data_IF_955234532761
#
_entry.id   IF_955234532761
#
_cell.length_a   1.000
_cell.length_b   1.000
_cell.length_c   1.000
_cell.angle_alpha   90.00
_cell.angle_beta   90.00
_cell.angle_gamma   90.00
#
_symmetry.space_group_name_H-M   'P 1'
#
loop_
_entity.id
_entity.type
_entity.pdbx_description
1 polymer ?
#
# COMPACT_ATOMS: atom_id res chain seq x y z
N UNK A 1 75.61 17.07 3.96
CA UNK A 1 75.63 17.95 5.58
C UNK A 1 75.08 19.18 5.14
N UNK A 2 74.55 19.68 6.66
CA UNK A 2 74.11 19.29 7.41
C UNK A 2 72.15 19.14 7.56
N UNK A 3 71.49 18.20 7.75
CA UNK A 3 71.17 17.45 8.98
C UNK A 3 70.12 18.94 9.75
N UNK A 4 69.01 18.39 9.68
CA UNK A 4 68.30 19.02 11.07
C UNK A 4 67.20 18.29 11.15
N UNK A 5 67.30 16.92 12.12
CA UNK A 5 66.21 16.46 12.99
C UNK A 5 65.49 17.15 13.42
N UNK A 6 64.16 16.95 13.57
CA UNK A 6 63.13 17.29 14.57
C UNK A 6 61.73 17.56 13.68
N UNK A 7 60.14 16.69 14.20
CA UNK A 7 60.45 15.07 15.03
C UNK A 7 59.02 15.01 14.88
N UNK A 8 58.57 13.58 14.93
CA UNK A 8 57.38 13.42 14.46
C UNK A 8 56.01 13.50 15.03
N UNK A 9 55.42 14.34 14.27
CA UNK A 9 54.27 14.95 14.19
C UNK A 9 52.95 13.55 14.34
N UNK A 10 53.26 13.10 15.54
CA UNK A 10 52.21 12.05 15.86
C UNK A 10 50.75 12.87 16.56
N UNK A 11 50.32 12.75 15.14
CA UNK A 11 48.96 13.49 15.39
C UNK A 11 47.63 12.63 16.48
N UNK A 12 47.73 13.78 17.09
CA UNK A 12 47.16 13.36 18.39
C UNK A 12 45.42 12.47 18.11
N UNK A 13 45.97 11.51 18.98
CA UNK A 13 44.92 10.11 18.95
C UNK A 13 43.92 10.90 19.98
N UNK A 14 42.64 10.96 19.02
CA UNK A 14 41.03 11.02 20.04
C UNK A 14 41.19 10.46 20.85
N UNK A 15 41.10 11.01 22.23
CA UNK A 15 41.19 10.53 23.53
C UNK A 15 39.95 9.39 23.16
N UNK A 16 40.08 7.94 23.66
CA UNK A 16 39.36 7.24 24.05
C UNK A 16 38.02 7.17 24.49
N UNK A 17 36.52 7.16 23.68
CA UNK A 17 35.64 7.40 24.03
C UNK A 17 35.38 6.80 25.42
N UNK A 18 35.27 7.54 26.51
CA UNK A 18 34.70 6.95 28.09
C UNK A 18 33.51 5.68 27.55
N UNK A 19 33.49 4.53 28.33
CA UNK A 19 32.79 3.66 28.06
C UNK A 19 31.38 4.15 28.37
N UNK A 20 30.90 4.40 27.21
CA UNK A 20 29.28 5.04 27.70
C UNK A 20 28.53 3.97 28.14
N UNK A 21 28.17 4.26 29.96
CA UNK A 21 27.32 3.98 30.65
C UNK A 21 26.27 3.63 29.78
N UNK A 22 26.06 2.93 29.02
CA UNK A 22 24.78 1.84 28.84
C UNK A 22 24.04 1.53 30.06
N UNK A 23 23.22 2.32 30.87
CA UNK A 23 22.41 2.00 31.86
C UNK A 23 21.60 1.46 30.64
N UNK A 24 21.48 0.11 31.20
CA UNK A 24 20.73 -0.65 30.71
C UNK A 24 19.42 -0.17 31.97
N UNK A 25 18.89 0.73 31.31
CA UNK A 25 17.45 1.05 31.50
C UNK A 25 16.94 -0.61 31.57
N UNK A 26 16.87 -1.02 33.11
CA UNK A 26 16.25 -2.36 33.22
C UNK A 26 14.73 -2.13 32.63
N UNK A 27 14.80 -3.08 32.35
CA UNK A 27 12.83 -2.87 31.42
C UNK A 27 12.36 -3.02 32.57
N UNK A 28 11.15 -1.67 33.45
CA UNK A 28 10.48 -1.54 34.41
C UNK A 28 9.34 -2.29 34.34
N UNK A 29 9.57 -4.01 34.45
CA UNK A 29 8.52 -4.97 34.16
C UNK A 29 6.98 -4.35 35.00
N UNK A 30 6.65 -4.48 33.61
CA UNK A 30 4.95 -3.73 34.01
C UNK A 30 4.56 -4.88 35.16
N UNK A 31 4.15 -4.33 36.09
CA UNK A 31 3.51 -4.66 37.39
C UNK A 31 2.12 -4.21 36.73
N UNK A 32 1.05 -4.85 36.99
CA UNK A 32 -0.50 -4.74 37.05
C UNK A 32 -0.46 -3.81 38.89
N UNK A 33 -1.36 -2.89 38.33
CA UNK A 33 -1.83 -1.96 39.59
C UNK A 33 -2.04 -3.42 41.03
N UNK A 34 -2.61 -2.78 42.27
CA UNK A 34 -2.69 -3.51 43.23
C UNK A 34 -4.47 -3.25 42.75
N UNK A 35 -4.77 -4.72 43.33
CA UNK A 35 -6.43 -4.90 43.70
C UNK A 35 -6.80 -5.38 42.17
N UNK A 36 -6.37 -5.63 40.74
CA UNK A 36 -6.80 -6.10 39.54
C UNK A 36 -6.69 -7.74 39.35
N UNK A 37 -7.97 -8.81 39.76
CA UNK A 37 -7.59 -10.09 39.32
C UNK A 37 -7.00 -10.62 38.01
N UNK A 38 -5.64 -11.27 38.60
CA UNK A 38 -5.34 -12.23 36.90
C UNK A 38 -5.82 -13.40 36.58
N UNK A 39 -6.20 -14.10 35.57
CA UNK A 39 -6.83 -15.17 35.00
C UNK A 39 -5.69 -15.57 34.74
N UNK A 40 -4.84 -16.25 35.46
CA UNK A 40 -3.43 -17.94 35.21
C UNK A 40 -3.96 -18.77 34.80
N UNK A 41 -3.65 -19.58 33.90
CA UNK A 41 -4.17 -20.89 33.58
C UNK A 41 -2.60 -21.78 34.17
N UNK A 42 -3.41 -22.64 35.31
CA UNK A 42 -2.63 -24.16 35.24
C UNK A 42 -3.87 -24.83 34.33
N UNK A 43 -3.31 -24.03 32.66
CA UNK A 43 -3.86 -25.40 31.76
C UNK A 43 -2.94 -24.68 30.47
N UNK A 44 -2.48 -25.71 29.91
CA UNK A 44 -1.36 -26.22 29.29
C UNK A 44 -0.33 -25.02 28.60
N UNK A 45 0.22 -24.28 29.02
CA UNK A 45 1.96 -24.21 28.83
C UNK A 45 1.91 -22.68 27.63
N UNK A 46 2.12 -21.36 28.04
CA UNK A 46 3.09 -20.94 28.58
C UNK A 46 2.37 -19.19 28.18
N UNK A 47 2.21 -18.71 29.63
CA UNK A 47 1.99 -16.86 29.70
C UNK A 47 2.73 -16.58 30.89
N UNK A 48 3.80 -15.62 30.59
CA UNK A 48 4.62 -14.81 31.65
C UNK A 48 4.91 -13.50 30.43
N UNK A 49 5.34 -12.26 30.65
CA UNK A 49 5.36 -11.74 32.25
C UNK A 49 4.24 -10.46 32.47
N UNK A 50 3.28 -10.34 32.85
CA UNK A 50 2.83 -10.76 33.66
C UNK A 50 1.18 -10.76 34.53
N UNK A 51 -0.07 -11.67 34.29
CA UNK A 51 0.17 -12.80 33.25
C UNK A 51 -1.19 -12.74 32.99
N UNK A 52 -2.10 -13.79 31.85
CA UNK A 52 -3.62 -13.70 32.07
C UNK A 52 -4.30 -12.15 31.83
N UNK A 53 -5.85 -12.46 30.61
CA UNK A 53 -6.50 -11.68 30.72
C UNK A 53 -7.25 -10.86 31.88
N UNK A 54 -7.23 -10.09 31.98
CA UNK A 54 -7.72 -9.32 33.21
C UNK A 54 -9.57 -9.61 33.41
N UNK A 55 -10.48 -9.38 34.07
CA UNK A 55 -11.51 -9.82 34.16
C UNK A 55 -12.60 -8.65 33.82
N UNK A 56 -13.55 -9.06 32.80
CA UNK A 56 -14.13 -8.22 31.64
C UNK A 56 -14.97 -7.27 32.80
N UNK A 57 -15.17 -7.30 34.05
CA UNK A 57 -16.10 -5.97 34.72
C UNK A 57 -14.55 -5.23 35.06
N UNK A 58 -13.38 -4.82 34.60
CA UNK A 58 -11.99 -4.32 35.37
C UNK A 58 -12.55 -2.66 34.34
N UNK A 59 -12.34 -1.72 35.32
CA UNK A 59 -12.36 -0.10 35.05
C UNK A 59 -11.27 -0.03 34.31
N UNK A 60 -11.39 0.16 32.71
CA UNK A 60 -10.05 0.04 32.08
C UNK A 60 -9.45 1.85 32.02
N UNK A 61 -10.21 2.68 32.28
CA UNK A 61 -9.93 3.89 32.49
C UNK A 61 -8.89 4.11 33.28
N UNK A 62 -8.55 3.59 34.44
CA UNK A 62 -7.74 3.88 35.72
C UNK A 62 -6.37 2.87 35.11
N UNK A 63 -6.33 2.21 34.27
CA UNK A 63 -4.93 1.71 33.84
C UNK A 63 -4.47 2.23 32.78
N UNK A 64 -3.15 1.90 33.35
CA UNK A 64 -1.92 2.69 32.15
C UNK A 64 -2.20 2.25 30.78
N UNK A 65 -1.83 2.76 29.55
CA UNK A 65 -1.98 2.28 28.23
C UNK A 65 -1.44 1.29 27.91
N UNK A 66 -0.08 0.91 28.01
CA UNK A 66 0.63 -0.05 27.91
C UNK A 66 0.04 -1.32 28.58
N UNK A 67 -0.96 -1.41 29.39
CA UNK A 67 -1.71 -2.70 30.37
C UNK A 67 -3.37 -2.58 29.35
N UNK A 68 -3.27 -1.74 28.63
CA UNK A 68 -4.32 -1.89 27.84
C UNK A 68 -4.28 -1.89 26.47
N UNK A 69 -2.86 -1.82 25.96
CA UNK A 69 -2.83 -2.38 25.07
C UNK A 69 -2.27 -3.72 25.11
N UNK A 70 -1.71 -4.15 26.05
CA UNK A 70 -1.68 -5.31 26.28
C UNK A 70 -3.12 -6.76 26.42
N UNK A 71 -3.82 -6.12 27.21
CA UNK A 71 -4.55 -6.53 27.26
C UNK A 71 -6.31 -6.88 25.67
N UNK A 72 -5.44 -6.02 25.05
CA UNK A 72 -5.99 -5.87 23.42
C UNK A 72 -5.76 -7.41 22.76
N UNK A 73 -3.78 -7.08 22.87
CA UNK A 73 -3.36 -8.00 22.04
C UNK A 73 -3.43 -9.26 22.65
N UNK A 74 -3.59 -9.91 23.95
CA UNK A 74 -4.14 -10.80 24.44
C UNK A 74 -5.25 -11.39 24.06
N UNK A 75 -5.89 -10.78 23.40
CA UNK A 75 -7.59 -10.99 23.14
C UNK A 75 -7.39 -11.08 21.76
N UNK A 76 -6.21 -10.97 20.68
CA UNK A 76 -6.46 -10.96 19.37
C UNK A 76 -7.00 -9.49 19.03
N UNK A 77 -6.90 -8.51 19.28
CA UNK A 77 -7.62 -7.23 19.01
C UNK A 77 -6.63 -6.25 19.03
N UNK A 78 -7.02 -5.42 17.66
CA UNK A 78 -5.79 -4.45 17.41
C UNK A 78 -5.86 -3.41 18.77
N UNK A 79 -4.74 -3.35 19.00
CA UNK A 79 -3.80 -2.38 20.23
C UNK A 79 -3.55 -0.93 20.10
N UNK A 80 -3.44 -0.32 18.95
CA UNK A 80 -3.10 0.57 18.63
C UNK A 80 -4.36 2.20 18.43
N UNK A 81 -3.94 3.05 18.62
CA UNK A 81 -5.47 4.11 18.76
C UNK A 81 -4.71 4.99 20.01
N UNK A 82 -6.11 5.76 20.14
CA UNK A 82 -6.01 7.01 21.73
C UNK A 82 -6.43 6.01 22.58
N UNK A 83 -6.35 6.50 23.73
CA UNK A 83 -6.60 5.99 25.28
C UNK A 83 -8.17 5.27 24.93
N UNK A 84 -8.89 6.60 25.07
CA UNK A 84 -10.50 5.99 24.88
C UNK A 84 -10.81 5.00 23.70
N UNK A 85 -10.27 5.25 22.60
CA UNK A 85 -10.62 4.05 21.57
C UNK A 85 -10.50 2.80 21.91
N UNK A 86 -9.16 2.68 22.66
CA UNK A 86 -8.48 1.36 22.90
C UNK A 86 -9.52 0.60 24.27
N UNK A 87 -10.18 1.60 25.07
CA UNK A 87 -10.90 1.12 26.09
C UNK A 87 -12.32 0.42 25.30
N UNK A 88 -12.68 1.26 24.82
CA UNK A 88 -14.64 1.41 23.96
C UNK A 88 -14.18 0.38 23.47
N UNK A 89 -13.05 -0.45 22.47
CA UNK A 89 -12.69 -1.47 21.65
C UNK A 89 -12.53 -2.84 22.88
N UNK A 90 -12.03 -2.53 24.00
CA UNK A 90 -12.03 -3.63 25.03
C UNK A 90 -12.80 -3.60 25.69
N UNK A 91 -13.47 -2.70 25.93
CA UNK A 91 -15.36 -2.94 26.75
C UNK A 91 -16.09 -4.02 25.48
N UNK A 92 -15.89 -3.60 24.58
CA UNK A 92 -16.85 -4.09 23.40
C UNK A 92 -16.12 -4.92 22.91
N UNK A 93 -14.94 -6.02 23.16
CA UNK A 93 -14.32 -6.76 22.40
C UNK A 93 -15.00 -8.08 22.01
N UNK A 94 -15.91 -8.56 22.92
CA UNK A 94 -16.61 -9.62 22.30
C UNK A 94 -17.27 -9.53 21.24
N UNK A 95 -18.10 -8.29 21.17
CA UNK A 95 -18.80 -7.96 19.73
C UNK A 95 -17.75 -7.14 18.54
N UNK A 96 -16.65 -7.16 18.77
CA UNK A 96 -15.88 -6.25 17.81
C UNK A 96 -15.53 -7.43 16.70
N UNK A 97 -15.86 -6.64 15.76
CA UNK A 97 -16.09 -6.92 13.76
C UNK A 97 -14.55 -5.90 13.90
N UNK A 98 -13.43 -6.74 13.04
CA UNK A 98 -12.26 -5.53 12.92
C UNK A 98 -12.98 -5.14 12.17
N UNK A 99 -12.58 -4.11 10.94
CA UNK A 99 -12.72 -2.83 10.53
C UNK A 99 -12.28 -3.49 9.01
N UNK A 100 -12.94 -3.92 8.29
CA UNK A 100 -12.07 -4.63 6.87
C UNK A 100 -12.60 -3.67 5.95
N UNK A 101 -11.69 -3.43 5.03
CA UNK A 101 -11.97 -2.92 3.54
C UNK A 101 -12.38 -3.73 2.35
N UNK A 102 -13.40 -4.18 1.96
CA UNK A 102 -13.42 -5.04 0.35
C UNK A 102 -12.50 -4.07 -0.09
N UNK A 103 -11.51 -4.40 -0.81
CA UNK A 103 -11.01 -3.98 -2.38
C UNK A 103 -11.57 -4.92 -3.34
N UNK A 104 -11.46 -6.04 -3.62
CA UNK A 104 -11.85 -6.84 -4.66
C UNK A 104 -12.38 -8.41 -4.27
N UNK A 105 -13.33 -8.50 -4.86
CA UNK A 105 -13.28 -10.51 -4.69
C UNK A 105 -12.16 -10.95 -5.63
N UNK A 106 -11.96 -12.08 -4.53
CA UNK A 106 -10.17 -12.93 -4.89
C UNK A 106 -10.58 -13.14 -5.80
N UNK A 107 -9.84 -13.15 -6.90
CA UNK A 107 -9.65 -13.93 -8.63
C UNK A 107 -9.09 -15.01 -8.22
N UNK A 108 -9.01 -15.99 -9.47
CA UNK A 108 -8.15 -16.91 -9.48
C UNK A 108 -6.66 -16.83 -9.51
N UNK A 109 -6.55 -15.37 -10.15
CA UNK A 109 -5.14 -14.84 -10.29
C UNK A 109 -4.52 -14.45 -8.74
N UNK A 110 -5.09 -14.48 -7.82
CA UNK A 110 -5.00 -14.15 -6.26
C UNK A 110 -4.39 -15.94 -5.63
N UNK A 111 -5.19 -17.08 -6.08
CA UNK A 111 -4.85 -18.07 -6.28
C UNK A 111 -3.30 -18.78 -6.61
N UNK A 112 -3.05 -17.99 -7.59
CA UNK A 112 -1.44 -18.53 -8.15
C UNK A 112 -0.21 -17.73 -7.73
N UNK A 113 -0.83 -16.30 -6.68
CA UNK A 113 0.36 -16.09 -5.92
C UNK A 113 1.01 -17.12 -4.54
N UNK A 114 0.07 -18.12 -4.44
CA UNK A 114 0.90 -19.05 -3.51
C UNK A 114 0.52 -18.14 -2.15
N UNK A 115 1.35 -18.82 -0.95
CA UNK A 115 1.78 -18.00 0.31
C UNK A 115 2.88 -17.02 0.18
N UNK A 116 2.21 -15.74 0.85
CA UNK A 116 3.12 -14.54 0.77
C UNK A 116 3.87 -14.35 1.78
N UNK A 117 5.07 -14.37 1.76
CA UNK A 117 6.30 -14.35 2.79
C UNK A 117 6.18 -13.06 4.26
N UNK A 118 6.04 -13.32 4.98
CA UNK A 118 5.46 -11.88 5.58
C UNK A 118 6.99 -11.41 5.89
N UNK A 119 7.74 -12.00 6.22
CA UNK A 119 9.14 -11.24 7.14
C UNK A 119 10.19 -11.65 6.22
N UNK A 120 10.45 -12.41 5.42
CA UNK A 120 11.64 -12.84 4.46
C UNK A 120 11.84 -13.65 3.10
N UNK A 121 12.34 -13.01 2.39
CA UNK A 121 12.12 -13.51 0.61
C UNK A 121 12.69 -15.00 0.70
N UNK A 122 12.76 -15.78 -0.45
CA UNK A 122 13.48 -17.02 -0.52
C UNK A 122 14.79 -16.23 -0.75
N UNK A 123 15.39 -15.22 -1.68
CA UNK A 123 16.68 -14.38 -1.51
C UNK A 123 17.32 -14.14 -0.19
N UNK A 124 16.58 -14.03 1.23
CA UNK A 124 16.88 -13.39 2.32
C UNK A 124 16.65 -11.79 2.01
N UNK A 125 15.37 -11.05 1.51
CA UNK A 125 15.15 -9.73 1.78
C UNK A 125 14.48 -9.91 2.58
N UNK A 126 14.29 -8.79 3.75
CA UNK A 126 13.73 -8.68 4.62
C UNK A 126 12.55 -7.53 4.47
N UNK A 127 11.41 -7.70 4.86
CA UNK A 127 10.24 -6.23 5.47
C UNK A 127 9.55 -6.30 6.28
N UNK A 128 9.30 -5.26 7.15
CA UNK A 128 8.20 -5.50 7.92
C UNK A 128 6.65 -4.86 7.43
N UNK A 129 6.12 -5.98 8.06
CA UNK A 129 4.99 -6.52 7.12
C UNK A 129 3.40 -5.71 8.03
N UNK A 130 3.02 -4.98 7.54
CA UNK A 130 1.91 -4.25 7.90
C UNK A 130 0.53 -4.83 8.27
N UNK A 131 -0.37 -5.44 8.95
CA UNK A 131 -1.67 -6.01 8.91
C UNK A 131 -2.54 -5.43 8.21
N UNK A 132 -3.42 -5.79 7.82
CA UNK A 132 -4.89 -5.39 6.95
C UNK A 132 -5.66 -4.55 8.23
N UNK A 133 -5.53 -4.63 9.73
CA UNK A 133 -5.93 -4.11 10.74
C UNK A 133 -5.53 -2.71 10.91
N UNK A 134 -4.24 -2.45 10.77
CA UNK A 134 -3.93 -0.93 11.01
C UNK A 134 -4.31 0.14 10.24
N UNK A 135 -4.88 0.73 11.02
CA UNK A 135 -5.94 2.01 10.75
C UNK A 135 -5.51 2.90 9.92
N UNK A 136 -4.52 3.13 9.72
CA UNK A 136 -3.99 4.33 8.62
C UNK A 136 -3.83 3.73 7.08
N UNK A 137 -3.87 2.48 6.85
CA UNK A 137 -4.35 1.19 6.10
C UNK A 137 -5.48 1.50 5.46
N UNK A 138 -6.49 0.93 6.82
CA UNK A 138 -8.18 1.05 6.47
C UNK A 138 -8.28 2.77 6.11
N UNK A 139 -8.11 3.70 6.52
CA UNK A 139 -8.73 5.21 6.27
C UNK A 139 -7.58 5.33 4.58
N UNK A 140 -6.61 4.79 4.39
CA UNK A 140 -5.98 4.87 3.06
C UNK A 140 -6.90 4.09 1.88
N UNK A 141 -7.03 2.48 2.40
CA UNK A 141 -7.74 1.62 1.53
C UNK A 141 -9.46 2.32 0.92
N UNK A 142 -9.97 3.01 2.04
CA UNK A 142 -11.41 3.28 2.20
C UNK A 142 -11.75 4.55 1.22
N UNK A 143 -10.23 5.55 0.70
CA UNK A 143 -10.26 6.61 -0.08
C UNK A 143 -9.59 5.97 -1.08
N UNK A 144 -8.90 4.80 -0.92
CA UNK A 144 -9.02 4.75 -2.91
C UNK A 144 -9.94 3.47 -3.48
N UNK A 145 -10.96 2.91 -2.53
CA UNK A 145 -12.05 2.13 -3.40
C UNK A 145 -13.17 3.54 -3.50
N UNK A 146 -13.41 4.06 -3.06
CA UNK A 146 -14.76 5.11 -3.00
C UNK A 146 -14.52 6.46 -3.86
N UNK A 147 -13.16 7.05 -3.49
CA UNK A 147 -12.95 8.39 -4.31
C UNK A 147 -12.43 8.44 -5.76
N UNK A 148 -12.56 9.54 -6.75
CA UNK A 148 -11.87 8.85 -8.27
C UNK A 148 -10.87 9.40 -8.21
N UNK A 149 -10.11 8.23 -9.06
CA UNK A 149 -8.67 8.54 -9.66
C UNK A 149 -8.61 8.07 -10.89
N UNK A 150 -7.53 8.83 -11.29
CA UNK A 150 -7.31 8.06 -13.07
C UNK A 150 -6.04 8.35 -13.03
N UNK A 151 -5.56 7.00 -14.17
CA UNK A 151 -4.14 7.17 -14.70
C UNK A 151 -4.24 7.90 -16.02
N UNK A 152 -3.28 9.40 -15.84
CA UNK A 152 -3.11 9.97 -17.12
C UNK A 152 -1.47 9.38 -17.52
N UNK A 153 -0.71 8.78 -17.28
CA UNK A 153 0.40 8.20 -17.80
C UNK A 153 0.89 7.36 -17.40
N UNK A 154 1.60 6.04 -17.90
CA UNK A 154 1.98 5.23 -17.28
C UNK A 154 3.46 4.97 -18.22
N UNK A 155 4.78 4.58 -17.40
CA UNK A 155 5.86 4.27 -17.52
C UNK A 155 6.39 3.31 -17.22
N UNK A 156 6.65 2.24 -17.78
CA UNK A 156 7.51 1.02 -17.15
C UNK A 156 9.25 1.98 -17.90
N UNK A 157 9.69 1.49 -16.48
CA UNK A 157 11.25 2.03 -16.19
C UNK A 157 11.85 -0.05 -15.98
N UNK A 158 12.66 0.04 -16.58
CA UNK A 158 13.78 -1.52 -16.20
C UNK A 158 14.69 -0.02 -15.69
N UNK A 159 15.08 -0.38 -14.55
CA UNK A 159 15.83 0.12 -13.41
C UNK A 159 17.18 -1.03 -13.22
N UNK A 160 18.01 -1.49 -14.12
CA UNK A 160 19.53 -2.25 -14.01
C UNK A 160 18.86 -3.67 -13.66
N UNK A 161 18.18 -4.26 -14.42
CA UNK A 161 17.17 -5.64 -14.20
C UNK A 161 15.95 -5.89 -13.27
N UNK A 162 15.80 -4.93 -12.57
CA UNK A 162 14.76 -4.55 -11.48
C UNK A 162 13.76 -4.19 -11.54
N UNK A 163 12.62 -4.83 -11.83
CA UNK A 163 11.59 -3.94 -12.64
C UNK A 163 10.77 -3.28 -11.78
N UNK A 164 10.32 -2.03 -12.39
CA UNK A 164 9.93 -0.87 -11.68
C UNK A 164 9.06 -0.56 -12.81
N UNK A 165 7.24 0.51 -12.27
CA UNK A 165 6.38 0.83 -13.19
C UNK A 165 6.16 2.41 -12.76
N UNK A 166 6.34 3.49 -12.87
CA UNK A 166 6.09 4.29 -12.69
C UNK A 166 4.63 4.63 -13.38
N UNK A 167 3.16 5.39 -12.50
CA UNK A 167 2.07 5.88 -12.90
C UNK A 167 1.69 7.44 -12.44
N UNK A 168 1.20 8.23 -13.08
CA UNK A 168 0.63 9.51 -12.95
C UNK A 168 -0.83 9.21 -12.56
N UNK A 169 -0.88 9.25 -11.26
CA UNK A 169 -2.37 9.38 -10.31
C UNK A 169 -2.92 10.84 -10.45
N UNK A 170 -3.72 11.62 -11.26
CA UNK A 170 -5.03 12.82 -10.94
C UNK A 170 -6.11 11.95 -10.64
N UNK A 171 -6.80 13.14 -9.85
CA UNK A 171 -8.19 13.35 -8.98
C UNK A 171 -8.90 14.39 -9.99
N UNK A 172 -8.21 14.55 -10.96
CA UNK A 172 -8.60 15.99 -12.02
C UNK A 172 -7.93 17.54 -12.16
N UNK A 173 -7.04 17.87 -10.47
CA UNK A 173 -6.57 19.01 -9.97
C UNK A 173 -4.98 18.82 -10.39
N UNK A 174 -4.28 17.99 -9.57
CA UNK A 174 -3.17 18.09 -9.42
C UNK A 174 -2.99 16.38 -9.87
N UNK A 175 -1.77 15.85 -9.96
CA UNK A 175 -1.14 14.88 -10.39
C UNK A 175 -0.40 14.07 -9.50
N UNK A 176 -0.02 13.01 -8.78
CA UNK A 176 1.37 12.27 -7.94
C UNK A 176 1.78 11.38 -8.98
N UNK A 177 3.31 10.88 -8.77
CA UNK A 177 3.82 9.83 -9.71
C UNK A 177 3.85 9.04 -8.69
N UNK A 178 3.41 7.76 -9.10
CA UNK A 178 3.00 6.75 -7.79
C UNK A 178 4.21 5.75 -8.78
N UNK A 179 5.22 4.98 -8.04
CA UNK A 179 5.63 4.25 -8.45
C UNK A 179 6.08 2.62 -7.66
N UNK A 180 5.70 1.64 -8.30
CA UNK A 180 5.33 0.43 -7.75
C UNK A 180 7.12 -0.30 -8.10
N UNK A 181 8.15 -0.61 -7.29
CA UNK A 181 9.02 -0.89 -7.42
C UNK A 181 9.24 -2.17 -5.92
N UNK A 182 10.93 -2.23 -5.86
CA UNK A 182 11.11 -3.44 -4.76
C UNK A 182 10.86 -2.73 -3.04
N UNK A 183 10.65 -1.16 -3.48
CA UNK A 183 10.05 -0.06 -2.57
C UNK A 183 9.14 0.78 -3.46
N UNK A 184 7.73 0.80 -3.03
CA UNK A 184 6.74 1.73 -3.42
C UNK A 184 6.51 3.40 -2.58
N UNK A 185 6.54 3.61 -3.75
CA UNK A 185 6.65 5.57 -3.70
C UNK A 185 5.74 6.07 -3.43
N UNK A 186 5.28 7.17 -3.65
CA UNK A 186 4.38 8.10 -4.35
C UNK A 186 4.53 9.66 -4.10
N UNK A 187 4.44 10.69 -4.98
CA UNK A 187 5.19 11.99 -4.66
C UNK A 187 3.92 13.23 -3.98
N UNK A 188 2.86 11.74 -3.29
CA UNK A 188 1.86 12.87 -2.19
C UNK A 188 2.23 13.06 -1.12
N UNK A 189 1.43 13.93 -0.35
CA UNK A 189 1.83 14.73 1.34
C UNK A 189 2.04 13.39 1.48
N UNK A 190 0.90 12.65 1.96
CA UNK A 190 0.51 11.36 2.51
C UNK A 190 1.74 10.70 2.77
N UNK A 191 2.13 9.82 1.90
CA UNK A 191 3.47 9.06 0.86
C UNK A 191 4.67 9.96 2.01
N UNK A 192 4.78 11.14 1.97
CA UNK A 192 5.81 11.75 2.52
C UNK A 192 5.95 11.77 3.72
N UNK A 193 5.28 12.08 4.71
CA UNK A 193 4.66 12.43 5.98
C UNK A 193 4.10 10.50 7.00
N UNK A 194 3.41 9.65 5.67
CA UNK A 194 3.45 8.52 6.47
C UNK A 194 4.29 7.46 5.80
N UNK A 195 5.72 7.01 6.55
CA UNK A 195 6.24 6.10 6.28
C UNK A 195 5.97 4.44 6.92
N UNK A 196 4.91 4.33 7.12
CA UNK A 196 4.79 3.00 7.76
C UNK A 196 3.97 2.35 6.87
N UNK A 197 2.87 2.51 6.14
CA UNK A 197 1.71 2.01 5.39
C UNK A 197 1.58 3.08 4.18
N UNK A 198 1.24 2.28 2.66
CA UNK A 198 1.10 2.86 1.63
C UNK A 198 -0.01 4.17 1.69
N UNK A 199 0.06 5.03 1.03
CA UNK A 199 -1.07 6.01 0.56
C UNK A 199 -2.14 5.58 -0.05
N UNK A 200 -3.53 6.13 -0.54
CA UNK A 200 -4.24 6.05 -1.03
C UNK A 200 -3.92 5.80 -2.69
N UNK A 201 -3.12 6.43 -3.44
CA UNK A 201 -2.85 6.21 -4.64
C UNK A 201 -1.83 5.05 -4.47
N UNK A 202 -1.19 4.63 -4.10
CA UNK A 202 0.05 3.63 -4.18
C UNK A 202 -0.91 2.51 -4.19
N UNK A 203 -1.91 2.81 -3.00
CA UNK A 203 -2.89 1.00 -3.02
C UNK A 203 -4.07 0.93 -3.93
N UNK A 204 -4.52 2.27 -4.25
CA UNK A 204 -4.86 2.49 -5.97
C UNK A 204 -4.83 1.51 -7.37
N UNK A 205 -3.48 1.74 -6.88
CA UNK A 205 -2.45 0.93 -8.01
C UNK A 205 -2.67 0.43 -8.28
N UNK A 206 -1.94 -0.42 -6.77
CA UNK A 206 -1.45 -1.81 -6.34
C UNK A 206 -3.23 -2.35 -6.63
N UNK A 207 -4.43 -2.11 -6.55
CA UNK A 207 -6.01 -2.70 -6.51
C UNK A 207 -5.89 -2.94 -7.87
N UNK A 208 -6.37 -1.70 -7.85
CA UNK A 208 -7.35 -1.67 -9.78
C UNK A 208 -6.30 -2.16 -10.68
N UNK A 209 -5.08 -1.02 -10.93
CA UNK A 209 -4.49 -1.57 -11.98
C UNK A 209 -3.71 -2.80 -11.82
N UNK A 210 -3.03 -2.89 -11.03
CA UNK A 210 -2.02 -3.98 -11.54
C UNK A 210 -2.67 -5.41 -10.46
N UNK A 211 -4.07 -5.15 -10.37
CA UNK A 211 -4.80 -6.55 -9.17
C UNK A 211 -3.52 -7.30 -8.47
N UNK A 212 -2.89 -6.28 -7.75
CA UNK A 212 -1.87 -7.06 -6.37
C UNK A 212 -3.13 -8.01 -5.43
N UNK A 213 -2.58 -8.62 -4.88
CA UNK A 213 -3.30 -9.35 -3.58
C UNK A 213 -3.49 -8.01 -2.69
N UNK A 214 -4.66 -8.49 -1.63
CA UNK A 214 -4.92 -7.71 -0.65
C UNK A 214 -3.82 -7.30 0.68
N UNK A 215 -3.43 -8.93 0.87
CA UNK A 215 -1.95 -8.22 1.93
C UNK A 215 -1.11 -7.42 1.28
N UNK A 216 -0.44 -7.64 0.42
CA UNK A 216 0.34 -6.54 -0.12
C UNK A 216 0.19 -5.15 -0.22
N UNK A 217 -1.22 -4.51 -0.51
CA UNK A 217 -1.62 -3.61 -0.55
C UNK A 217 -0.75 -2.51 0.54
N UNK A 218 -0.83 -2.74 1.91
CA UNK A 218 -0.11 -2.15 3.02
C UNK A 218 0.99 -2.17 2.36
N UNK A 219 2.02 -2.70 1.65
CA UNK A 219 3.58 -2.47 1.87
C UNK A 219 4.10 -2.36 1.58
N UNK A 220 5.09 -1.54 2.40
CA UNK A 220 6.03 -0.46 1.28
C UNK A 220 6.93 -1.05 0.50
N UNK A 221 7.45 -2.82 0.91
CA UNK A 221 8.17 -3.17 0.10
C UNK A 221 8.03 -4.56 -0.45
N UNK A 222 8.16 -4.70 -1.57
CA UNK A 222 7.32 -6.00 -2.45
C UNK A 222 8.75 -6.49 -3.01
N UNK A 223 9.02 -7.81 -2.82
CA UNK A 223 9.59 -8.80 -2.62
C UNK A 223 10.12 -8.57 -4.61
N UNK A 224 11.03 -9.03 -5.27
CA UNK A 224 11.60 -9.20 -6.23
C UNK A 224 10.29 -9.80 -6.98
N UNK A 225 10.14 -11.27 -6.57
CA UNK A 225 9.45 -12.33 -7.18
C UNK A 225 8.01 -11.91 -7.01
N UNK A 226 7.43 -11.59 -6.01
CA UNK A 226 6.05 -11.09 -5.76
C UNK A 226 5.88 -9.92 -6.91
N UNK A 227 6.92 -8.70 -6.87
CA UNK A 227 6.96 -7.69 -8.15
C UNK A 227 6.69 -8.25 -9.58
N UNK A 228 7.28 -9.59 -9.76
CA UNK A 228 7.22 -9.64 -11.16
C UNK A 228 5.48 -10.59 -11.34
N UNK A 229 5.34 -11.22 -10.18
CA UNK A 229 4.05 -12.26 -10.22
C UNK A 229 3.17 -10.64 -10.27
N UNK A 230 2.76 -9.94 -9.57
CA UNK A 230 2.39 -8.67 -9.89
C UNK A 230 2.16 -8.12 -11.34
N UNK A 231 3.30 -7.69 -11.71
CA UNK A 231 3.44 -7.41 -13.22
C UNK A 231 2.63 -8.39 -14.35
N UNK A 232 3.17 -9.74 -14.16
CA UNK A 232 2.98 -11.12 -15.04
C UNK A 232 1.18 -11.22 -14.88
N UNK A 233 0.48 -11.15 -13.63
CA UNK A 233 -0.45 -11.26 -13.58
C UNK A 233 -1.30 -9.59 -13.70
N UNK A 234 -0.78 -8.78 -14.20
CA UNK A 234 -1.78 -7.38 -14.24
C UNK A 234 -2.45 -7.29 -15.58
N UNK A 235 -3.66 -6.74 -15.58
CA UNK A 235 -4.13 -6.47 -16.98
C UNK A 235 -3.81 -5.64 -17.66
N UNK A 236 -3.81 -6.24 -18.92
CA UNK A 236 -2.69 -5.35 -20.38
C UNK A 236 -3.40 -3.95 -20.08
N UNK A 237 -2.94 -2.94 -19.59
CA UNK A 237 -2.91 -1.59 -19.58
C UNK A 237 -3.23 -1.17 -21.10
N UNK A 238 -3.24 -1.42 -22.28
CA UNK A 238 -3.64 -1.43 -23.58
C UNK A 238 -2.67 -2.41 -24.57
N UNK A 239 -2.67 -2.13 -25.60
CA UNK A 239 -1.93 -2.82 -26.75
C UNK A 239 -0.54 -2.17 -26.64
N UNK A 240 0.23 -3.11 -27.55
CA UNK A 240 1.43 -2.78 -27.82
C UNK A 240 1.69 -1.67 -28.89
N UNK A 241 2.64 -1.02 -29.19
CA UNK A 241 2.91 -0.50 -30.53
C UNK A 241 2.85 -0.96 -31.62
N UNK A 242 3.28 -2.27 -31.66
CA UNK A 242 3.82 -3.39 -32.42
C UNK A 242 1.86 -4.15 -32.66
N UNK A 243 1.19 -4.13 -31.55
CA UNK A 243 -0.21 -4.56 -31.83
C UNK A 243 -1.63 -3.46 -32.29
N UNK A 244 -1.32 -2.15 -32.37
CA UNK A 244 -1.50 -0.87 -32.46
C UNK A 244 -1.04 -0.99 -33.94
N UNK A 245 -0.38 -1.25 -34.59
CA UNK A 245 0.38 -1.12 -36.12
C UNK A 245 -0.34 -2.35 -36.65
N UNK A 246 -0.05 -3.85 -36.25
CA UNK A 246 -0.63 -4.85 -36.84
C UNK A 246 -2.02 -5.47 -36.83
N UNK A 247 -2.25 -4.98 -35.56
CA UNK A 247 -4.24 -5.39 -35.66
C UNK A 247 -5.39 -4.66 -35.75
N UNK A 248 -6.11 -4.80 -36.60
CA UNK A 248 -6.98 -4.19 -37.52
C UNK A 248 -7.72 -3.26 -36.59
N UNK A 249 -8.44 -4.36 -35.60
CA UNK A 249 -9.30 -4.06 -34.50
C UNK A 249 -8.74 -2.54 -33.59
N UNK A 250 -8.05 -2.24 -33.94
CA UNK A 250 -7.35 -1.00 -32.93
C UNK A 250 -7.64 0.18 -34.07
N UNK A 251 -8.57 0.02 -35.23
CA UNK A 251 -8.67 0.87 -36.08
C UNK A 251 -9.52 0.70 -36.76
N UNK A 252 -10.92 -0.36 -35.94
CA UNK A 252 -11.70 -0.73 -37.18
C UNK A 252 -12.92 0.43 -37.15
N UNK A 253 -13.35 1.40 -35.97
CA UNK A 253 -14.62 1.88 -35.58
C UNK A 253 -15.19 0.77 -35.18
N UNK A 254 -15.03 -0.01 -34.49
CA UNK A 254 -16.55 -1.10 -34.21
C UNK A 254 -16.57 -1.01 -32.84
N UNK A 255 -17.59 -0.87 -32.09
CA UNK A 255 -17.90 -0.74 -30.78
C UNK A 255 -18.04 -1.50 -30.02
N UNK A 256 -16.95 -1.88 -29.08
CA UNK A 256 -16.51 -2.96 -27.92
C UNK A 256 -17.67 -3.02 -27.00
N UNK A 257 -18.37 -3.96 -26.59
CA UNK A 257 -18.89 -3.94 -25.35
C UNK A 257 -18.19 -3.30 -24.35
N UNK A 258 -19.57 -2.85 -23.71
CA UNK A 258 -19.17 -2.24 -22.26
C UNK A 258 -19.03 -3.44 -21.17
N UNK A 259 -19.75 -4.50 -21.02
CA UNK A 259 -20.04 -5.61 -20.23
C UNK A 259 -18.58 -6.09 -19.64
N UNK A 260 -17.77 -6.26 -18.91
CA UNK A 260 -16.76 -7.45 -18.52
C UNK A 260 -15.50 -6.47 -19.18
N UNK A 261 -15.72 -4.95 -19.57
CA UNK A 261 -14.74 -4.25 -19.58
C UNK A 261 -14.64 -3.40 -18.80
N UNK A 262 -13.23 -2.89 -18.17
CA UNK A 262 -12.77 -1.78 -17.25
C UNK A 262 -12.54 -0.47 -18.06
N UNK A 263 -12.97 0.55 -17.50
CA UNK A 263 -12.40 1.76 -17.90
C UNK A 263 -11.31 2.00 -17.82
N UNK A 264 -10.10 2.36 -18.90
CA UNK A 264 -8.50 2.20 -18.91
C UNK A 264 -8.46 3.43 -18.41
N UNK A 265 -8.68 4.65 -17.96
CA UNK A 265 -8.46 5.50 -17.49
C UNK A 265 -8.37 5.23 -15.54
N UNK A 266 -9.74 5.16 -14.96
CA UNK A 266 -9.74 4.43 -13.84
C UNK A 266 -9.72 3.42 -13.13
N UNK A 267 -9.65 2.07 -14.55
CA UNK A 267 -9.52 0.76 -13.70
C UNK A 267 -10.66 0.02 -13.10
N UNK A 268 -11.94 0.75 -13.09
CA UNK A 268 -13.19 0.22 -12.82
C UNK A 268 -13.99 -0.30 -13.77
N UNK A 269 -14.81 -0.53 -13.99
CA UNK A 269 -15.77 -1.45 -14.47
C UNK A 269 -17.03 -0.18 -15.09
N UNK A 270 -17.42 -0.54 -16.44
CA UNK A 270 -18.13 0.60 -16.84
C UNK A 270 -19.63 0.26 -16.18
N UNK A 271 -19.81 1.20 -15.38
CA UNK A 271 -21.07 0.92 -14.95
C UNK A 271 -22.21 2.13 -15.93
N UNK A 272 -23.81 1.70 -15.52
CA UNK A 272 -24.44 2.74 -16.51
C UNK A 272 -24.63 4.24 -16.78
N UNK A 273 -23.35 4.85 -16.16
CA UNK A 273 -23.27 6.39 -16.13
C UNK A 273 -22.57 6.57 -17.77
N UNK A 274 -22.99 7.96 -17.72
CA UNK A 274 -22.14 8.66 -18.99
C UNK A 274 -20.43 7.60 -19.35
N UNK A 275 -20.94 7.18 -20.47
CA UNK A 275 -19.46 6.94 -21.17
C UNK A 275 -19.57 7.70 -22.51
N UNK A 276 -18.19 8.10 -22.62
CA UNK A 276 -17.93 8.50 -23.94
C UNK A 276 -17.40 7.27 -24.80
N UNK A 277 -17.05 7.47 -26.16
CA UNK A 277 -16.68 6.04 -27.01
C UNK A 277 -16.00 6.69 -27.65
N UNK A 278 -14.70 5.81 -28.10
CA UNK A 278 -13.64 6.26 -29.16
C UNK A 278 -14.40 5.55 -30.50
N UNK A 279 -13.95 7.05 -32.09
CA UNK A 279 -14.53 6.58 -33.12
C UNK A 279 -13.65 5.70 -33.97
N UNK A 280 -12.35 5.33 -33.28
CA UNK A 280 -11.23 4.69 -34.44
C UNK A 280 -11.11 3.33 -33.23
N UNK A 281 -11.39 3.09 -32.63
CA UNK A 281 -11.18 1.42 -31.49
C UNK A 281 -12.79 0.90 -30.85
N UNK A 282 -13.30 1.70 -30.71
CA UNK A 282 -14.64 1.70 -30.59
C UNK A 282 -14.62 1.50 -28.46
N UNK A 283 -14.07 1.53 -28.25
CA UNK A 283 -13.69 1.33 -26.62
C UNK A 283 -14.13 2.42 -25.61
N UNK A 284 -14.77 2.04 -24.70
CA UNK A 284 -15.08 3.24 -23.95
C UNK A 284 -14.32 3.54 -23.09
N UNK A 285 -15.10 4.98 -22.10
CA UNK A 285 -14.05 5.25 -21.38
C UNK A 285 -15.64 6.41 -20.51
N UNK A 286 -15.34 6.73 -18.95
CA UNK A 286 -16.22 7.11 -18.41
C UNK A 286 -16.05 8.51 -19.00
N UNK A 287 -17.56 9.37 -18.92
CA UNK A 287 -17.32 10.88 -19.28
C UNK A 287 -16.33 11.68 -18.37
N UNK A 288 -16.18 11.48 -17.20
CA UNK A 288 -15.56 11.92 -16.22
C UNK A 288 -13.75 11.89 -16.43
N UNK A 289 -13.91 10.02 -16.85
CA UNK A 289 -12.36 10.11 -16.38
C UNK A 289 -11.84 10.18 -17.81
N UNK A 290 -12.47 10.67 -18.76
CA UNK A 290 -11.85 10.95 -20.26
C UNK A 290 -11.44 12.99 -20.42
N UNK A 291 -12.72 13.29 -19.61
CA UNK A 291 -12.43 14.97 -18.94
C UNK A 291 -11.37 15.21 -18.31
N UNK A 292 -10.46 14.16 -17.29
CA UNK A 292 -9.23 14.00 -16.66
C UNK A 292 -8.57 14.31 -17.45
N UNK A 293 -8.27 12.94 -18.08
CA UNK A 293 -7.40 12.12 -18.96
C UNK A 293 -7.10 13.62 -19.68
N UNK A 294 -8.44 14.06 -20.65
CA UNK A 294 -8.04 15.54 -21.64
C UNK A 294 -6.99 16.71 -21.13
N UNK A 295 -7.30 16.68 -19.71
CA UNK A 295 -7.08 18.01 -18.98
C UNK A 295 -5.23 17.76 -19.17
N UNK A 296 -5.10 16.93 -18.88
CA UNK A 296 -3.24 16.27 -19.00
C UNK A 296 -2.75 16.15 -20.79
N UNK A 297 -3.20 15.50 -21.51
CA UNK A 297 -3.18 15.72 -22.66
C UNK A 297 -2.26 16.71 -23.08
N UNK A 298 -1.01 16.45 -23.40
CA UNK A 298 -0.15 18.16 -23.71
C UNK A 298 0.20 18.38 -25.41
N UNK A 299 -0.54 19.58 -25.60
CA UNK A 299 0.20 20.45 -26.81
C UNK A 299 -1.04 19.71 -28.22
N UNK A 300 -1.07 18.57 -28.28
CA UNK A 300 -1.24 17.99 -29.72
C UNK A 300 -3.05 17.38 -29.79
N UNK A 301 -3.88 18.12 -28.78
CA UNK A 301 -5.27 17.24 -28.91
C UNK A 301 -5.45 16.44 -27.89
N UNK A 302 -6.52 16.18 -27.38
CA UNK A 302 -6.72 14.50 -27.01
C UNK A 302 -6.81 13.47 -27.33
N UNK A 303 -5.82 12.58 -27.16
CA UNK A 303 -5.51 10.96 -27.82
C UNK A 303 -6.43 10.06 -27.02
N UNK A 304 -6.79 9.11 -27.61
CA UNK A 304 -7.78 7.89 -27.21
C UNK A 304 -6.89 7.01 -25.76
N UNK A 305 -6.97 7.48 -24.57
CA UNK A 305 -6.38 6.57 -23.55
C UNK A 305 -6.21 5.02 -24.29
N UNK A 306 -6.61 3.73 -24.91
CA UNK A 306 -6.58 2.76 -25.63
C UNK A 306 -5.53 2.75 -26.79
N UNK A 307 -6.00 3.33 -28.07
CA UNK A 307 -5.32 3.60 -29.23
C UNK A 307 -4.38 5.00 -29.62
N UNK A 308 -4.08 5.31 -28.63
CA UNK A 308 -3.16 6.69 -28.68
C UNK A 308 -3.63 7.37 -29.70
N UNK A 309 -4.56 7.03 -30.64
CA UNK A 309 -4.79 8.05 -31.74
C UNK A 309 -5.72 9.51 -31.32
N UNK A 310 -5.82 10.15 -32.49
CA UNK A 310 -6.04 11.70 -32.05
C UNK A 310 -8.02 11.52 -32.04
N UNK A 311 -8.21 11.78 -30.92
CA UNK A 311 -9.79 11.44 -30.14
C UNK A 311 -10.94 12.28 -31.33
N UNK A 312 -11.82 11.23 -31.88
CA UNK A 312 -12.53 11.88 -32.00
C UNK A 312 -13.75 10.79 -31.21
N UNK A 313 -14.84 11.39 -30.38
CA UNK A 313 -16.08 10.41 -30.54
C UNK A 313 -17.04 9.88 -31.43
N UNK A 314 -17.43 9.11 -31.24
CA UNK A 314 -18.16 8.01 -32.50
C UNK A 314 -19.26 8.75 -32.30
N UNK A 315 -19.61 9.13 -33.46
CA UNK A 315 -21.05 9.91 -34.05
C UNK A 315 -22.53 8.74 -34.09
N UNK A 316 -23.54 8.81 -33.25
CA UNK A 316 -24.08 8.07 -33.69
C UNK A 316 -24.59 8.21 -35.15
#
# INVERSE_FOLDING_TARGET
MPAYYDEDDAGEGSPPRAPRDRKTRALKMMAYPDGYQRVTKLGMNTFGVNTGPLADGTDWSKLPIPIIREQLSIRGIPDHGKKDEIIERLINYKTYVPEKVEVRQASQSDEAFGAISRTISDAGERRFFVGLDNSKYISAAKKAMTECMCIVDNVLKDDFGVPNVSFKVSNGIDWYTVTIGPKTGCTCPAAVYNHTTNCKHVIYVLSHVLRAPECLLPQKTIFVDELAKILDNAPKMGPSDEELESDPVWKDGVVKPKNGKSCPVCYKEHCEKETVCCGKCGHHTHLLCFDIFKRHSRHFGPKCPMCRADWKPMTD
#
